data_IF_653801136946
#
_entry.id   IF_653801136946
#
_cell.length_a   1.000
_cell.length_b   1.000
_cell.length_c   1.000
_cell.angle_alpha   90.00
_cell.angle_beta   90.00
_cell.angle_gamma   90.00
#
_symmetry.space_group_name_H-M   'P 1'
#
loop_
_entity.id
_entity.type
_entity.pdbx_description
1 polymer ?
#
# COMPACT_ATOMS: atom_id res chain seq x y z
N UNK A 1 -6.97 37.43 -18.82
CA UNK A 1 -8.03 35.89 -18.36
C UNK A 1 -6.75 34.99 -19.50
N UNK A 2 -5.97 34.38 -18.26
CA UNK A 2 -5.45 32.76 -19.01
C UNK A 2 -5.89 31.78 -19.59
N UNK A 3 -6.46 31.73 -20.52
CA UNK A 3 -7.06 30.18 -20.78
C UNK A 3 -6.02 28.94 -20.51
N UNK A 4 -6.81 28.25 -19.48
CA UNK A 4 -6.57 26.95 -18.88
C UNK A 4 -5.87 25.85 -19.96
N UNK A 5 -4.35 25.92 -20.15
CA UNK A 5 -3.95 25.13 -20.73
C UNK A 5 -4.36 23.51 -20.98
N UNK A 6 -5.36 22.79 -21.29
CA UNK A 6 -5.93 21.73 -21.25
C UNK A 6 -5.79 20.57 -21.89
N UNK A 7 -4.23 20.51 -22.37
CA UNK A 7 -3.50 19.79 -23.22
C UNK A 7 -2.21 19.29 -21.90
N UNK A 8 -2.15 19.17 -21.23
CA UNK A 8 -1.21 18.19 -20.22
C UNK A 8 -1.79 16.79 -20.35
N UNK A 9 -1.57 16.03 -21.01
CA UNK A 9 -2.39 14.59 -21.40
C UNK A 9 -1.27 13.96 -20.57
N UNK A 10 -1.27 13.17 -19.39
CA UNK A 10 -0.46 12.04 -18.76
C UNK A 10 0.44 11.40 -19.86
N UNK A 11 1.52 12.24 -19.57
CA UNK A 11 2.68 11.46 -20.38
C UNK A 11 3.67 10.18 -20.32
N UNK A 12 3.29 9.15 -19.96
CA UNK A 12 3.07 8.22 -19.68
C UNK A 12 4.83 7.74 -19.98
N UNK A 13 5.03 8.39 -20.84
CA UNK A 13 6.81 8.30 -21.14
C UNK A 13 7.33 9.05 -20.15
N UNK A 14 7.24 10.20 -19.37
CA UNK A 14 7.52 10.79 -18.65
C UNK A 14 7.60 10.27 -17.13
N UNK A 15 6.91 8.71 -16.90
CA UNK A 15 6.97 8.08 -15.65
C UNK A 15 8.01 7.71 -15.24
N UNK A 16 8.64 7.45 -14.30
CA UNK A 16 10.00 6.99 -13.75
C UNK A 16 9.60 5.55 -13.33
N UNK A 17 9.76 4.77 -14.70
CA UNK A 17 9.25 3.26 -14.14
C UNK A 17 10.18 2.23 -13.00
N UNK A 18 11.38 2.96 -13.02
CA UNK A 18 12.40 2.31 -12.11
C UNK A 18 11.97 2.80 -10.26
N UNK A 19 11.42 3.77 -10.38
CA UNK A 19 11.09 4.09 -8.97
C UNK A 19 9.43 3.43 -8.83
N UNK A 20 8.81 3.81 -9.55
CA UNK A 20 7.52 2.25 -9.05
C UNK A 20 8.21 0.87 -8.98
N UNK A 21 8.91 0.39 -9.52
CA UNK A 21 9.33 -0.49 -9.56
C UNK A 21 10.06 -0.79 -8.01
N UNK A 22 10.85 -0.15 -7.67
CA UNK A 22 11.47 0.43 -6.40
C UNK A 22 10.54 0.23 -5.29
N UNK A 23 9.55 1.25 -5.74
CA UNK A 23 8.25 1.56 -4.54
C UNK A 23 7.63 0.76 -4.07
N UNK A 24 7.15 -0.55 -5.13
CA UNK A 24 6.77 -1.20 -4.97
C UNK A 24 6.91 -2.53 -4.35
N UNK A 25 8.48 -2.83 -4.62
CA UNK A 25 9.45 -3.35 -3.88
C UNK A 25 9.71 -3.12 -2.27
N UNK A 26 9.79 -1.95 -2.12
CA UNK A 26 9.80 -1.41 -0.66
C UNK A 26 8.27 -1.73 0.31
N UNK A 27 7.36 -1.32 -0.43
CA UNK A 27 6.04 -1.41 -0.14
C UNK A 27 5.51 -3.12 0.67
N UNK A 28 6.01 -3.58 -0.51
CA UNK A 28 6.00 -5.20 -0.64
C UNK A 28 6.74 -5.83 0.72
N UNK A 29 7.62 -5.41 0.70
CA UNK A 29 8.55 -5.66 1.49
C UNK A 29 8.55 -5.31 3.30
N UNK A 30 7.89 -4.22 3.33
CA UNK A 30 7.42 -3.75 4.10
C UNK A 30 6.30 -4.69 4.94
N UNK A 31 5.32 -4.91 3.90
CA UNK A 31 4.29 -5.59 4.11
C UNK A 31 4.77 -6.95 4.11
N UNK A 32 5.13 -7.68 3.74
CA UNK A 32 5.77 -8.99 3.99
C UNK A 32 6.30 -9.15 5.79
N UNK A 33 7.40 -8.59 5.67
CA UNK A 33 7.67 -7.80 7.39
C UNK A 33 6.18 -8.11 8.37
N UNK A 34 5.64 -7.29 8.14
CA UNK A 34 4.23 -6.75 8.92
C UNK A 34 3.49 -7.97 9.09
N UNK A 35 3.28 -8.54 7.93
CA UNK A 35 2.72 -10.03 7.85
C UNK A 35 3.36 -10.99 8.41
N UNK A 36 4.84 -11.08 8.82
CA UNK A 36 5.41 -12.11 9.46
C UNK A 36 5.11 -12.53 10.79
N UNK A 37 5.12 -13.48 11.04
CA UNK A 37 4.47 -14.36 12.26
C UNK A 37 4.62 -13.65 13.56
N UNK A 38 6.46 -13.35 13.80
CA UNK A 38 6.93 -12.40 14.98
C UNK A 38 6.67 -11.43 14.77
N UNK A 39 6.04 -10.32 14.18
CA UNK A 39 5.62 -9.37 13.77
C UNK A 39 3.90 -8.86 14.63
N UNK A 40 2.76 -9.15 13.55
CA UNK A 40 1.76 -8.98 13.51
C UNK A 40 0.81 -10.51 13.09
N UNK A 41 1.59 -10.97 12.47
CA UNK A 41 1.15 -12.36 11.49
C UNK A 41 0.33 -13.61 12.77
N UNK A 42 1.23 -14.04 13.48
CA UNK A 42 0.84 -14.58 14.29
C UNK A 42 -0.43 -14.44 15.09
N UNK A 43 -0.42 -13.25 15.49
CA UNK A 43 -1.75 -12.46 16.88
C UNK A 43 -2.99 -12.41 15.36
N UNK A 44 -2.59 -12.07 14.09
CA UNK A 44 -3.66 -12.04 12.97
C UNK A 44 -3.91 -13.83 13.09
N UNK A 45 -3.58 -14.51 12.65
CA UNK A 45 -3.67 -15.57 12.34
C UNK A 45 -4.46 -16.10 13.32
N UNK A 46 -4.16 -15.74 14.69
CA UNK A 46 -5.05 -16.17 15.58
C UNK A 46 -6.56 -15.48 16.08
N UNK A 47 -6.63 -14.21 15.67
CA UNK A 47 -7.75 -13.52 15.54
C UNK A 47 -8.87 -13.50 14.70
N UNK A 48 -7.97 -14.59 13.40
CA UNK A 48 -8.98 -14.77 11.87
C UNK A 48 -9.03 -16.31 12.37
N UNK A 49 -9.11 -17.14 13.80
CA UNK A 49 -9.15 -18.65 13.90
C UNK A 49 -8.45 -19.63 12.66
N UNK A 50 -7.34 -19.31 11.91
CA UNK A 50 -6.46 -19.68 11.21
C UNK A 50 -5.87 -20.92 12.17
N UNK A 51 -5.74 -22.11 11.57
CA UNK A 51 -4.23 -23.12 11.89
C UNK A 51 -2.69 -23.04 11.36
N UNK A 52 -1.83 -23.51 11.57
CA UNK A 52 -0.61 -23.21 10.70
C UNK A 52 -0.65 -24.65 9.39
N UNK A 53 -2.05 -25.40 9.94
CA UNK A 53 -2.01 -26.51 8.42
C UNK A 53 -2.73 -25.62 7.65
N UNK A 54 -3.86 -24.76 8.07
CA UNK A 54 -4.21 -24.11 6.90
C UNK A 54 -3.35 -22.79 6.08
N UNK A 55 -2.96 -22.37 6.56
CA UNK A 55 -1.21 -21.53 6.67
C UNK A 55 -0.31 -22.61 5.60
N UNK A 56 -0.23 -24.09 6.13
CA UNK A 56 0.66 -24.69 5.18
C UNK A 56 0.24 -24.99 3.64
N UNK A 57 -1.08 -25.46 3.68
CA UNK A 57 -2.07 -25.78 2.79
C UNK A 57 -2.38 -24.54 1.64
N UNK A 58 -2.05 -23.50 2.30
CA UNK A 58 -2.29 -22.25 1.36
C UNK A 58 -1.68 -22.16 0.53
N UNK A 59 -1.65 -21.88 -1.24
CA UNK A 59 -1.28 -21.42 -2.08
C UNK A 59 -0.22 -19.83 -1.99
N UNK A 60 0.64 -20.21 -1.03
CA UNK A 60 1.58 -18.84 -0.30
C UNK A 60 2.24 -18.60 -1.68
N UNK A 61 2.36 -18.88 -2.84
CA UNK A 61 3.24 -18.59 -4.09
C UNK A 61 2.41 -17.80 -4.72
N UNK A 62 0.87 -18.14 -4.77
CA UNK A 62 -0.64 -17.62 -5.17
C UNK A 62 -0.58 -16.13 -4.77
N UNK A 63 -0.53 -16.41 -3.42
CA UNK A 63 -0.94 -15.38 -2.05
C UNK A 63 -0.16 -14.68 -2.62
N UNK A 64 1.49 -14.34 -2.55
CA UNK A 64 2.49 -13.49 -1.99
C UNK A 64 2.31 -13.36 -3.42
N UNK A 65 2.02 -13.77 -4.80
CA UNK A 65 2.63 -12.89 -6.42
C UNK A 65 1.31 -12.18 -6.46
N UNK A 66 -0.06 -12.15 -5.97
CA UNK A 66 -0.81 -11.56 -6.51
C UNK A 66 -0.71 -10.52 -5.48
N UNK A 67 -0.49 -10.46 -3.78
CA UNK A 67 -0.20 -9.30 -3.69
C UNK A 67 0.75 -8.71 -3.94
N UNK A 68 2.02 -8.78 -4.42
CA UNK A 68 3.05 -8.08 -4.64
C UNK A 68 2.40 -7.37 -6.29
N UNK A 69 1.45 -8.19 -7.27
CA UNK A 69 0.87 -7.57 -8.16
C UNK A 69 0.13 -6.02 -7.83
N UNK A 70 -0.92 -6.45 -6.90
CA UNK A 70 -1.16 -5.31 -6.14
C UNK A 70 -0.23 -4.10 -5.60
N UNK A 71 0.63 -4.17 -4.82
CA UNK A 71 1.23 -3.13 -4.65
C UNK A 71 1.94 -2.88 -5.53
N UNK A 72 2.59 -3.50 -6.80
CA UNK A 72 2.64 -2.50 -8.15
C UNK A 72 1.57 -1.38 -8.77
N UNK A 73 0.54 -2.28 -8.71
CA UNK A 73 -0.77 -1.24 -9.27
C UNK A 73 -0.72 0.15 -8.23
N UNK A 74 -1.00 -0.36 -6.79
CA UNK A 74 -0.74 0.84 -6.03
C UNK A 74 0.45 2.07 -6.16
N UNK A 75 1.62 1.44 -5.96
CA UNK A 75 2.44 2.27 -6.99
C UNK A 75 2.56 3.15 -7.99
N UNK A 76 2.03 2.25 -9.17
CA UNK A 76 1.68 3.03 -10.21
C UNK A 76 0.38 4.34 -10.05
N UNK A 77 -0.54 3.97 -9.35
CA UNK A 77 -1.72 5.33 -8.68
C UNK A 77 -1.37 5.99 -7.82
N UNK A 78 0.12 5.54 -7.29
CA UNK A 78 0.38 7.11 -6.31
C UNK A 78 1.40 7.44 -7.34
N UNK A 79 2.19 6.72 -8.23
CA UNK A 79 3.01 7.81 -9.25
C UNK A 79 2.27 8.52 -10.43
N UNK A 80 1.20 8.39 -10.48
CA UNK A 80 -0.10 8.98 -11.67
C UNK A 80 -0.11 10.19 -10.86
N UNK A 81 -0.80 10.31 -9.24
CA UNK A 81 -1.48 10.90 -8.87
C UNK A 81 -0.47 12.44 -7.77
N UNK A 82 0.98 12.15 -7.87
CA UNK A 82 2.06 13.05 -7.65
C UNK A 82 2.55 13.31 -9.00
N UNK A 83 2.76 12.91 -10.08
CA UNK A 83 2.88 13.22 -11.22
C UNK A 83 4.54 12.73 -11.51
N UNK A 84 5.00 13.14 -12.48
CA UNK A 84 6.95 12.95 -13.24
C UNK A 84 7.65 13.67 -12.69
N UNK A 85 7.33 15.18 -12.26
CA UNK A 85 8.22 16.12 -12.31
C UNK A 85 8.42 16.44 -10.43
N UNK A 86 7.77 15.47 -9.84
CA UNK A 86 8.09 15.99 -8.39
C UNK A 86 9.59 14.81 -8.11
N UNK A 87 9.94 15.52 -6.88
CA UNK A 87 11.49 15.58 -6.27
C UNK A 87 10.84 14.28 -5.19
N UNK A 88 11.84 13.59 -4.72
CA UNK A 88 12.23 12.38 -3.52
C UNK A 88 11.32 13.33 -1.95
N UNK A 89 11.71 14.36 -1.57
CA UNK A 89 10.89 15.16 -0.46
C UNK A 89 9.22 14.98 -0.87
N UNK A 90 8.86 15.20 -1.98
CA UNK A 90 7.42 15.59 -1.74
C UNK A 90 6.93 13.75 -2.21
N UNK A 91 7.91 13.23 -3.21
CA UNK A 91 7.26 11.61 -2.63
C UNK A 91 7.16 11.02 -1.36
N UNK A 92 7.81 10.99 -0.77
CA UNK A 92 8.49 10.40 0.50
C UNK A 92 6.99 11.17 1.25
N UNK A 93 6.83 12.13 1.16
CA UNK A 93 5.99 12.92 1.91
C UNK A 93 4.69 12.55 1.77
N UNK A 94 4.02 12.15 0.18
CA UNK A 94 2.60 12.07 -0.03
C UNK A 94 2.67 10.59 -0.12
N UNK A 95 3.61 9.81 -0.12
CA UNK A 95 3.49 8.12 0.57
C UNK A 95 3.08 8.00 2.02
N UNK A 96 3.81 9.24 2.76
CA UNK A 96 3.52 8.92 4.58
C UNK A 96 1.78 9.40 4.74
N UNK A 97 1.53 10.94 3.81
CA UNK A 97 0.18 10.85 3.75
C UNK A 97 -0.31 9.96 3.34
N UNK A 98 -0.62 9.33 2.35
CA UNK A 98 -1.32 8.50 2.09
C UNK A 98 -1.05 7.12 2.70
N UNK A 99 -0.66 6.61 3.49
CA UNK A 99 -0.61 5.60 4.34
C UNK A 99 -1.11 6.07 5.77
N UNK A 100 -0.86 7.41 5.99
CA UNK A 100 -1.64 7.73 7.01
C UNK A 100 -3.24 7.79 6.88
N UNK A 101 -3.08 8.68 6.17
CA UNK A 101 -4.85 8.52 5.65
C UNK A 101 -5.46 7.23 5.08
N UNK A 102 -4.80 6.30 5.09
CA UNK A 102 -5.30 4.70 5.50
C UNK A 102 -5.96 4.10 6.67
N UNK A 103 -4.76 4.24 7.53
CA UNK A 103 -4.66 4.25 8.83
C UNK A 103 -5.62 4.62 9.65
N UNK A 104 -5.98 6.09 9.38
CA UNK A 104 -7.22 6.99 9.96
C UNK A 104 -7.82 6.85 9.17
N UNK A 105 -8.29 5.95 8.13
CA UNK A 105 -9.76 5.23 7.44
C UNK A 105 -10.07 4.27 8.33
N UNK A 106 -8.94 2.81 8.44
CA UNK A 106 -9.41 1.89 9.41
C UNK A 106 -9.74 2.29 10.96
N UNK A 107 -8.95 3.32 11.72
CA UNK A 107 -9.47 4.03 12.79
C UNK A 107 -10.57 4.55 12.88
N UNK A 108 -11.40 5.34 11.85
CA UNK A 108 -12.95 5.93 11.58
C UNK A 108 -13.80 4.59 11.58
N UNK A 109 -13.88 3.86 10.88
CA UNK A 109 -14.52 2.08 11.19
C UNK A 109 -14.55 1.76 12.30
N UNK A 110 -13.47 1.26 13.10
CA UNK A 110 -13.36 1.20 13.92
C UNK A 110 -14.45 2.09 15.18
N UNK A 111 -14.25 3.12 15.07
CA UNK A 111 -14.85 3.82 15.87
C UNK A 111 -16.47 4.27 15.42
N UNK A 112 -16.55 3.82 14.53
CA UNK A 112 -18.25 3.40 14.45
C UNK A 112 -18.79 2.05 14.93
N UNK A 113 -17.88 1.15 14.77
CA UNK A 113 -18.19 -0.41 15.14
C UNK A 113 -17.93 -0.24 17.02
N UNK A 114 -18.09 0.66 17.57
CA UNK A 114 -17.55 0.71 19.11
C UNK A 114 -16.30 -0.11 19.28
N UNK A 115 -15.50 -0.39 18.70
CA UNK A 115 -14.56 -1.21 19.05
C UNK A 115 -13.47 -0.77 19.75
N UNK A 116 -13.53 0.87 19.82
CA UNK A 116 -12.50 1.66 20.95
C UNK A 116 -13.02 1.27 21.97
N UNK A 117 -11.76 0.46 22.59
CA UNK A 117 -10.64 -0.20 23.42
C UNK A 117 -11.97 0.26 24.67
N UNK A 118 -12.11 -1.07 25.05
CA UNK A 118 -11.91 -1.28 26.99
C UNK A 118 -10.90 -1.82 27.35
N UNK A 119 -10.36 -1.02 27.55
CA UNK A 119 -8.68 -0.99 28.39
C UNK A 119 -9.08 -1.17 29.58
#
# INVERSE_FOLDING_TARGET
>A
MPMLNISKKPDISTINWLAILVGAVSSFAIGSVWNAKPVFGGTWQRLIGRTDEDIKNSNMGKTFGLAFLLTVVMSINLAMFIGADQGFTFGLFAGAAAGIGWVAMIGVMYLYEGCVMKV
#
